data_IF_707476687454
#
_entry.id   IF_707476687454
#
_cell.length_a   1.000
_cell.length_b   1.000
_cell.length_c   1.000
_cell.angle_alpha   90.00
_cell.angle_beta   90.00
_cell.angle_gamma   90.00
#
_symmetry.space_group_name_H-M   'P 1'
#
loop_
_entity.id
_entity.type
_entity.pdbx_description
1 polymer ?
#
# COMPACT_ATOMS: atom_id res chain seq x y z
N UNK A 1 16.55 6.45 -3.92
CA UNK A 1 15.75 5.75 -4.78
C UNK A 1 15.43 6.32 -6.42
N UNK A 2 14.90 7.52 -6.32
CA UNK A 2 14.54 8.35 -7.24
C UNK A 2 15.55 8.32 -8.62
N UNK A 3 15.15 7.77 -9.55
CA UNK A 3 15.97 8.19 -11.25
C UNK A 3 15.22 8.56 -11.61
N UNK A 4 13.39 9.04 -12.28
CA UNK A 4 12.65 10.08 -12.34
C UNK A 4 11.96 10.64 -11.67
N UNK A 5 11.70 11.40 -12.08
CA UNK A 5 9.87 12.33 -11.52
C UNK A 5 9.15 11.66 -11.87
N UNK A 6 8.13 11.32 -11.06
CA UNK A 6 7.02 10.75 -10.70
C UNK A 6 6.00 11.67 -10.05
N UNK A 7 5.16 11.83 -10.84
CA UNK A 7 3.63 12.49 -10.24
C UNK A 7 2.72 11.50 -10.20
N UNK A 8 2.72 10.33 -10.36
CA UNK A 8 1.65 9.17 -9.49
C UNK A 8 2.68 8.40 -9.20
N UNK A 9 2.22 7.50 -7.88
CA UNK A 9 2.71 6.05 -7.20
C UNK A 9 1.17 5.04 -7.22
N UNK A 10 1.66 3.82 -8.14
CA UNK A 10 0.94 3.14 -7.76
C UNK A 10 1.30 1.91 -6.81
N UNK A 11 0.54 1.15 -5.63
CA UNK A 11 1.15 0.39 -4.94
C UNK A 11 0.03 -1.01 -5.22
N UNK A 12 0.33 -1.93 -5.80
CA UNK A 12 0.13 -2.97 -6.01
C UNK A 12 0.72 -4.28 -5.53
N UNK A 13 -1.00 -5.17 -5.10
CA UNK A 13 -0.61 -6.39 -5.19
C UNK A 13 -0.11 -7.15 -6.32
N UNK A 14 1.21 -7.55 -5.90
CA UNK A 14 0.99 -8.91 -7.66
C UNK A 14 0.43 -9.94 -8.20
N UNK A 15 -0.53 -10.07 -7.68
CA UNK A 15 -1.61 -10.93 -7.79
C UNK A 15 -2.78 -10.39 -8.34
N UNK A 16 -3.12 -9.23 -8.19
CA UNK A 16 -3.90 -8.04 -8.58
C UNK A 16 -4.07 -8.24 -10.17
N UNK A 17 -4.95 -8.29 -11.18
CA UNK A 17 -5.13 -8.10 -12.39
C UNK A 17 -6.44 -6.81 -12.66
N UNK A 18 -6.23 -5.91 -12.98
CA UNK A 18 -7.91 -5.54 -13.34
C UNK A 18 -8.43 -6.26 -15.03
N UNK A 19 -9.95 -6.15 -14.53
CA UNK A 19 -10.74 -6.56 -15.72
C UNK A 19 -11.13 -5.45 -16.67
N UNK A 20 -10.40 -4.53 -16.90
CA UNK A 20 -11.37 -3.48 -17.40
C UNK A 20 -10.05 -2.75 -17.70
N UNK A 21 -10.08 -1.89 -19.11
CA UNK A 21 -8.67 -0.80 -19.01
C UNK A 21 -9.60 0.64 -18.90
N UNK A 22 -10.69 0.59 -18.45
CA UNK A 22 -11.01 2.24 -18.47
C UNK A 22 -10.99 2.37 -17.18
N UNK A 23 -10.12 1.10 -16.13
CA UNK A 23 -9.91 1.83 -14.97
C UNK A 23 -8.35 2.27 -15.25
N UNK A 24 -8.43 3.22 -15.44
CA UNK A 24 -7.09 3.94 -15.89
C UNK A 24 -6.20 4.37 -14.41
N UNK A 25 -4.51 3.74 -14.76
CA UNK A 25 -3.49 3.99 -14.50
C UNK A 25 -2.95 5.12 -13.75
N UNK A 26 -3.91 5.77 -13.50
CA UNK A 26 -3.28 8.01 -12.91
C UNK A 26 -3.71 7.74 -11.43
N UNK A 27 -3.43 8.74 -11.47
CA UNK A 27 -3.95 9.50 -9.91
C UNK A 27 -4.86 10.30 -9.88
N UNK A 28 -5.91 10.33 -9.01
CA UNK A 28 -6.63 11.46 -8.96
C UNK A 28 -6.31 12.83 -7.60
N UNK A 29 -7.39 13.51 -7.62
CA UNK A 29 -7.40 14.44 -7.14
C UNK A 29 -7.51 14.35 -5.62
N UNK A 30 -7.37 13.00 -5.25
CA UNK A 30 -7.45 12.26 -4.03
C UNK A 30 -6.89 11.00 -4.26
N UNK A 31 -6.16 10.60 -3.11
CA UNK A 31 -5.98 9.26 -2.49
C UNK A 31 -6.93 8.08 -3.51
N UNK A 32 -6.50 7.01 -4.52
CA UNK A 32 -7.47 6.61 -5.60
C UNK A 32 -7.26 5.05 -4.26
N UNK A 33 -8.70 4.36 -4.83
CA UNK A 33 -8.63 2.73 -4.29
C UNK A 33 -8.85 2.55 -5.64
N UNK A 34 -8.34 1.55 -6.64
CA UNK A 34 -8.38 1.16 -7.83
C UNK A 34 -9.18 -0.17 -7.79
N UNK A 35 -8.87 -1.18 -6.69
CA UNK A 35 -9.43 -2.32 -6.52
C UNK A 35 -10.61 -2.72 -5.64
N UNK A 36 -11.57 -1.97 -6.20
CA UNK A 36 -12.84 -1.69 -5.53
C UNK A 36 -13.98 -3.13 -5.49
N UNK A 37 -13.46 -3.61 -6.21
CA UNK A 37 -14.39 -4.76 -6.54
C UNK A 37 -13.36 -5.99 -7.60
N UNK A 38 -13.01 -7.28 -6.26
CA UNK A 38 -12.11 -8.11 -6.55
C UNK A 38 -12.92 -9.47 -6.68
N UNK A 39 -12.86 -10.31 -7.17
CA UNK A 39 -13.41 -11.74 -7.48
C UNK A 39 -13.66 -12.12 -6.48
N UNK A 40 -12.55 -12.64 -5.17
CA UNK A 40 -12.04 -13.11 -4.18
C UNK A 40 -13.33 -12.68 -2.92
N UNK A 41 -13.73 -11.39 -3.39
CA UNK A 41 -14.94 -11.18 -2.19
C UNK A 41 -15.71 -10.59 -3.33
N UNK A 42 -16.19 -11.61 -4.03
CA UNK A 42 -17.67 -11.57 -4.68
C UNK A 42 -17.59 -10.68 -5.60
N UNK A 43 -16.76 -9.61 -6.36
CA UNK A 43 -16.86 -8.25 -6.61
C UNK A 43 -17.92 -7.15 -5.80
N UNK A 44 -17.61 -7.27 -4.54
CA UNK A 44 -17.94 -6.04 -3.37
C UNK A 44 -16.92 -5.73 -2.88
N UNK A 45 -17.15 -4.31 -2.31
CA UNK A 45 -16.47 -3.97 -1.41
C UNK A 45 -16.18 -3.89 -0.10
N UNK A 46 -15.53 -5.28 0.59
CA UNK A 46 -15.53 -5.49 2.22
C UNK A 46 -16.25 -4.56 3.03
N UNK A 47 -15.93 -3.38 2.67
CA UNK A 47 -16.13 -2.65 3.49
C UNK A 47 -16.06 -1.00 3.20
N UNK A 48 -16.63 0.20 3.45
CA UNK A 48 -16.39 1.56 3.28
C UNK A 48 -15.14 2.07 3.39
N UNK A 49 -14.60 1.73 4.44
CA UNK A 49 -12.83 2.23 4.34
C UNK A 49 -12.08 1.74 4.26
N UNK A 50 -12.22 0.08 3.35
CA UNK A 50 -11.41 -0.62 2.42
C UNK A 50 -10.41 -0.05 1.75
N UNK A 51 -9.37 -0.27 1.42
CA UNK A 51 -8.23 0.58 1.26
C UNK A 51 -6.89 -0.34 0.16
N UNK A 52 -7.10 -2.03 0.57
CA UNK A 52 -5.61 -2.76 0.19
C UNK A 52 -6.08 -3.34 -1.08
N UNK A 53 -5.12 -3.63 -1.34
CA UNK A 53 -4.72 -4.14 -2.67
C UNK A 53 -4.43 -3.38 -3.83
N UNK A 54 -4.87 -2.53 -4.41
CA UNK A 54 -4.55 -1.67 -5.68
C UNK A 54 -4.88 -0.04 -5.30
N UNK A 55 -3.98 0.55 -5.12
CA UNK A 55 -3.97 1.98 -4.69
C UNK A 55 -3.13 3.25 -5.40
N UNK A 56 -3.52 4.21 -5.69
CA UNK A 56 -2.46 4.77 -6.31
C UNK A 56 -2.95 6.45 -5.07
N UNK A 57 -1.41 7.32 -5.25
CA UNK A 57 -1.32 8.42 -4.46
C UNK A 57 -0.19 9.25 -5.49
N UNK A 58 -0.39 10.90 -5.42
CA UNK A 58 0.66 11.60 -5.83
C UNK A 58 1.59 11.46 -4.43
N UNK A 59 2.64 11.66 -5.24
CA UNK A 59 3.88 12.06 -3.99
C UNK A 59 3.52 12.99 -3.02
N UNK A 60 2.86 14.03 -3.27
CA UNK A 60 2.24 14.81 -2.76
C UNK A 60 1.08 14.93 -1.35
N UNK A 61 0.63 13.83 -2.17
CA UNK A 61 -0.68 12.81 -0.89
C UNK A 61 -0.04 12.51 0.15
N UNK A 62 1.04 11.32 -0.48
CA UNK A 62 2.04 10.53 0.33
C UNK A 62 2.47 10.83 0.96
N UNK A 63 3.49 12.19 0.78
CA UNK A 63 3.97 12.74 1.91
C UNK A 63 2.95 13.44 2.97
N UNK A 64 1.63 14.31 2.17
CA UNK A 64 0.96 14.57 3.48
C UNK A 64 0.61 13.42 4.82
N UNK A 65 0.63 12.69 3.95
CA UNK A 65 0.02 11.73 5.11
C UNK A 65 1.09 10.54 5.77
N UNK A 66 2.87 11.36 5.88
CA UNK A 66 3.29 10.24 6.28
C UNK A 66 3.68 9.17 5.85
N UNK A 67 3.29 8.76 4.14
CA UNK A 67 3.61 7.70 4.06
C UNK A 67 2.55 6.65 4.65
N UNK A 68 3.22 5.30 4.11
CA UNK A 68 2.80 3.96 5.21
C UNK A 68 3.31 4.05 6.74
N UNK A 69 2.51 3.14 7.63
CA UNK A 69 3.27 2.74 8.24
C UNK A 69 4.14 1.81 8.73
N UNK A 70 5.77 1.91 9.00
CA UNK A 70 6.82 0.72 9.41
C UNK A 70 6.71 -0.65 10.20
N UNK A 71 5.64 -0.19 11.38
CA UNK A 71 5.48 -1.36 12.38
C UNK A 71 4.60 -2.43 11.78
N UNK A 72 4.19 -2.32 11.05
CA UNK A 72 3.28 -3.72 10.21
C UNK A 72 4.13 -4.63 9.68
N UNK A 73 4.29 -5.58 10.98
CA UNK A 73 5.07 -6.85 10.23
C UNK A 73 4.26 -7.79 10.02
N UNK A 74 3.73 -8.32 8.99
CA UNK A 74 2.40 -9.68 8.53
C UNK A 74 1.28 -8.55 8.40
N UNK A 75 0.25 -9.41 7.92
CA UNK A 75 -0.72 -8.63 6.88
C UNK A 75 -1.83 -7.59 8.12
N UNK A 76 -2.18 -6.27 7.46
CA UNK A 76 -3.48 -5.66 7.96
C UNK A 76 -3.19 -4.26 8.23
N UNK A 77 -2.00 -3.77 7.79
CA UNK A 77 -1.95 -2.27 7.64
C UNK A 77 -2.77 -1.45 6.48
N UNK A 78 -3.54 -1.85 5.54
CA UNK A 78 -4.58 -1.39 4.57
C UNK A 78 -5.66 -0.14 5.35
N UNK A 79 -5.90 -0.39 6.61
CA UNK A 79 -6.98 0.27 7.75
C UNK A 79 -6.00 1.39 8.05
N UNK A 80 -4.96 0.82 8.56
CA UNK A 80 -4.20 1.86 8.94
C UNK A 80 -3.84 3.45 8.37
N UNK A 81 -3.51 2.91 6.64
CA UNK A 81 -3.46 3.60 5.79
C UNK A 81 -4.67 4.57 5.19
N UNK A 82 -6.13 3.89 5.17
CA UNK A 82 -7.55 4.09 5.02
C UNK A 82 -7.50 5.53 6.37
N UNK A 83 -7.38 5.34 7.26
CA UNK A 83 -7.43 6.23 8.71
C UNK A 83 -6.10 7.63 8.30
N UNK A 84 -5.14 7.26 7.70
CA UNK A 84 -4.14 8.44 7.68
C UNK A 84 -4.51 9.40 6.30
N UNK A 85 -5.01 8.79 5.33
CA UNK A 85 -5.92 9.45 4.41
C UNK A 85 -6.89 10.35 4.93
N UNK A 86 -7.69 9.92 5.81
CA UNK A 86 -8.56 11.00 6.60
C UNK A 86 -7.90 11.52 7.52
N UNK A 87 -7.08 11.00 8.25
CA UNK A 87 -6.22 12.26 9.42
C UNK A 87 -5.32 13.28 8.44
N UNK A 88 -5.35 13.33 6.70
CA UNK A 88 -4.28 14.15 6.13
C UNK A 88 -5.49 15.01 5.56
N UNK A 89 -7.18 14.94 6.28
CA UNK A 89 -8.11 15.70 5.41
C UNK A 89 -8.05 15.63 4.00
N UNK A 90 -7.52 13.91 3.38
CA UNK A 90 -8.41 13.66 2.22
C UNK A 90 -9.35 12.78 2.10
N UNK A 91 -9.81 12.28 0.86
CA UNK A 91 -10.51 11.34 1.19
C UNK A 91 -10.49 9.97 0.21
N UNK A 92 -11.21 9.47 0.12
CA UNK A 92 -10.99 7.69 -1.05
C UNK A 92 -11.30 8.02 -1.93
N UNK A 93 -10.72 8.39 -3.76
CA UNK A 93 -11.51 8.23 -4.63
C UNK A 93 -11.45 6.80 -5.00
N UNK A 94 -13.01 6.37 -6.23
CA UNK A 94 -12.92 5.10 -6.21
C UNK A 94 -13.60 5.48 -7.92
N UNK A 95 -13.08 4.16 -8.81
CA UNK A 95 -13.92 4.20 -10.29
C UNK A 95 -15.09 3.74 -9.82
N UNK A 96 -16.29 3.32 -10.99
CA UNK A 96 -17.50 2.87 -10.72
C UNK A 96 -17.05 1.05 -10.32
N UNK A 97 -17.63 0.50 -10.14
CA UNK A 97 -17.79 -0.80 -9.82
C UNK A 97 -17.82 -1.79 -10.86
N UNK A 98 -18.39 -1.15 -11.63
CA UNK A 98 -18.21 -1.70 -13.45
C UNK A 98 -16.57 -1.68 -13.80
N UNK A 99 -15.87 -0.41 -13.41
CA UNK A 99 -14.58 -0.92 -13.94
C UNK A 99 -13.50 -0.96 -13.63
N UNK A 100 -13.78 -0.95 -11.77
CA UNK A 100 -13.00 -1.05 -10.90
C UNK A 100 -13.24 -2.68 -9.95
N UNK A 101 -12.88 -3.45 -11.34
CA UNK A 101 -12.95 -4.90 -11.30
C UNK A 101 -11.69 -5.45 -11.30
N UNK A 102 -10.96 -6.85 -10.21
CA UNK A 102 -9.84 -6.98 -10.22
C UNK A 102 -10.12 -8.63 -10.06
N UNK A 103 -9.42 -9.34 -10.85
CA UNK A 103 -8.76 -10.93 -10.48
C UNK A 103 -7.88 -10.85 -9.70
N UNK A 104 -7.92 -11.88 -8.77
CA UNK A 104 -6.64 -12.23 -7.57
C UNK A 104 -6.63 -13.63 -8.49
N UNK A 105 -4.76 -13.59 -8.83
CA UNK A 105 -4.36 -14.69 -9.17
C UNK A 105 -4.47 -15.68 -7.99
N UNK A 106 -4.73 -16.92 -8.31
CA UNK A 106 -4.67 -17.79 -7.15
C UNK A 106 -3.17 -17.90 -6.42
N UNK A 107 -3.16 -18.10 -5.29
CA UNK A 107 -2.41 -18.99 -4.78
C UNK A 107 -2.75 -19.71 -3.38
N UNK A 108 -1.61 -19.79 -2.70
CA UNK A 108 -1.79 -20.91 -1.54
C UNK A 108 -1.59 -19.59 -0.61
N UNK A 109 -1.51 -20.27 0.77
CA UNK A 109 -0.86 -18.87 2.21
C UNK A 109 0.63 -18.69 2.05
N UNK A 110 0.72 -17.71 1.44
CA UNK A 110 2.42 -16.99 1.44
C UNK A 110 3.03 -17.08 2.87
N UNK A 111 4.10 -17.71 3.05
CA UNK A 111 4.96 -17.69 4.63
C UNK A 111 5.35 -15.84 4.28
N UNK A 112 5.48 -15.79 5.52
CA UNK A 112 5.43 -14.64 5.91
C UNK A 112 4.54 -13.33 5.64
N UNK A 113 3.31 -13.73 5.32
CA UNK A 113 1.93 -13.20 5.09
C UNK A 113 0.81 -13.39 6.57
N UNK A 114 1.39 -14.21 7.33
CA UNK A 114 0.65 -14.10 8.26
C UNK A 114 -0.22 -12.72 9.23
N UNK A 115 -1.26 -13.07 9.74
CA UNK A 115 -1.76 -11.62 10.00
C UNK A 115 -1.04 -11.39 11.23
N UNK A 116 -0.96 -10.21 11.18
CA UNK A 116 -0.69 -9.61 11.96
C UNK A 116 -1.37 -9.86 13.23
N UNK A 117 -0.77 -10.31 14.39
CA UNK A 117 -1.81 -10.28 15.79
C UNK A 117 -1.80 -8.76 16.68
N UNK A 118 -1.00 -8.06 16.28
CA UNK A 118 -1.14 -6.52 17.05
C UNK A 118 -1.86 -5.82 15.96
N UNK A 119 -2.28 -6.14 14.69
CA UNK A 119 -2.94 -5.11 13.81
C UNK A 119 -4.08 -4.28 14.83
N UNK A 120 -5.12 -4.53 15.34
CA UNK A 120 -6.18 -3.97 15.89
C UNK A 120 -5.82 -2.77 17.09
N UNK A 121 -4.63 -3.18 17.67
CA UNK A 121 -4.18 -2.70 18.76
C UNK A 121 -2.87 -1.71 18.13
N UNK A 122 -2.59 -1.42 16.84
CA UNK A 122 -1.70 -0.66 15.77
C UNK A 122 -3.09 0.54 15.25
N UNK A 123 -3.79 -0.16 15.18
CA UNK A 123 -5.02 0.80 14.60
C UNK A 123 -5.44 1.51 15.35
N UNK A 124 -5.95 1.05 16.76
CA UNK A 124 -6.25 2.01 17.52
C UNK A 124 -5.32 3.18 18.03
N UNK A 125 -4.60 2.70 17.78
CA UNK A 125 -3.25 3.84 18.06
C UNK A 125 -2.70 5.20 17.25
N UNK A 126 -3.28 4.90 15.67
CA UNK A 126 -2.86 5.43 14.43
C UNK A 126 -3.42 6.71 14.68
N UNK A 127 -4.03 7.48 15.48
CA UNK A 127 -4.41 9.12 15.20
C UNK A 127 -3.23 9.74 15.97
N UNK A 128 -2.73 9.06 16.94
CA UNK A 128 -1.55 9.16 17.93
C UNK A 128 -0.46 9.18 17.15
N UNK A 129 -0.27 8.01 16.22
CA UNK A 129 1.22 7.61 16.09
C UNK A 129 1.86 8.07 14.86
N UNK A 130 0.57 8.30 13.75
CA UNK A 130 0.77 8.68 12.34
C UNK A 130 1.77 9.57 11.66
N UNK A 131 2.24 10.47 12.57
CA UNK A 131 2.73 11.30 12.43
C UNK A 131 4.98 11.09 12.94
N UNK A 132 4.47 10.00 13.99
CA UNK A 132 5.98 9.45 14.61
C UNK A 132 6.10 7.94 13.40
N UNK A 133 5.43 7.58 12.52
CA UNK A 133 6.04 6.34 12.23
C UNK A 133 5.37 6.35 10.57
N UNK A 134 6.48 6.38 9.79
CA UNK A 134 6.49 6.50 8.79
C UNK A 134 7.30 6.90 7.64
N UNK A 135 7.19 7.71 6.56
CA UNK A 135 8.41 7.92 5.98
C UNK A 135 8.82 8.87 6.84
N UNK A 136 8.84 9.30 7.50
CA UNK A 136 10.04 10.30 8.02
C UNK A 136 10.64 9.44 9.59
N UNK A 137 10.05 7.89 9.30
CA UNK A 137 11.18 6.77 10.10
C UNK A 137 11.67 5.90 9.04
N UNK A 138 11.19 5.51 8.09
CA UNK A 138 11.96 4.38 7.21
C UNK A 138 12.95 4.37 7.03
N UNK A 139 13.79 3.39 7.94
CA UNK A 139 15.07 3.01 7.67
C UNK A 139 15.06 1.17 6.51
N UNK A 140 15.73 1.32 5.92
CA UNK A 140 16.36 0.40 4.81
C UNK A 140 17.65 0.48 4.56
N UNK A 141 17.87 -0.69 4.34
CA UNK A 141 19.43 -0.75 3.31
C UNK A 141 18.95 -1.14 1.71
N UNK A 142 19.78 -0.52 0.85
CA UNK A 142 19.78 -0.89 -0.83
C UNK A 142 20.30 -2.09 -0.30
N UNK A 143 20.25 -3.32 -1.11
CA UNK A 143 21.33 -3.91 -1.28
C UNK A 143 21.56 -4.65 -2.96
N UNK A 144 20.37 -4.70 -3.54
CA UNK A 144 20.76 -4.59 -5.13
C UNK A 144 19.65 -3.64 -5.77
N UNK A 145 20.27 -3.45 -7.18
CA UNK A 145 19.30 -2.79 -7.75
C UNK A 145 19.47 -3.22 -8.81
N UNK A 146 19.03 -3.61 -10.32
CA UNK A 146 18.49 -4.83 -10.93
C UNK A 146 17.75 -3.88 -12.60
N UNK A 147 18.29 -3.20 -13.16
CA UNK A 147 17.12 -2.96 -14.41
C UNK A 147 16.70 -3.95 -15.46
N UNK A 148 15.92 -4.91 -15.20
CA UNK A 148 15.54 -5.84 -16.17
C UNK A 148 14.27 -5.32 -17.69
N UNK A 149 14.32 -5.64 -18.72
CA UNK A 149 13.70 -5.38 -19.60
C UNK A 149 12.34 -4.74 -19.95
N UNK A 150 11.26 -5.56 -18.49
CA UNK A 150 10.13 -5.11 -18.63
C UNK A 150 9.91 -4.15 -16.89
N UNK A 151 10.90 -3.96 -16.18
CA UNK A 151 10.63 -3.82 -14.56
C UNK A 151 12.20 -3.63 -14.01
N UNK A 152 12.01 -2.62 -12.93
CA UNK A 152 13.82 -2.99 -11.77
C UNK A 152 13.43 -3.37 -10.89
N UNK A 153 14.20 -4.35 -10.62
CA UNK A 153 14.19 -5.11 -9.46
C UNK A 153 14.92 -4.20 -8.06
N UNK A 154 14.49 -4.03 -6.79
CA UNK A 154 15.46 -3.57 -6.07
C UNK A 154 14.95 -4.07 -4.53
N UNK A 155 16.23 -4.93 -4.43
CA UNK A 155 16.35 -5.83 -3.27
C UNK A 155 16.79 -4.61 -1.80
N UNK A 156 16.03 -5.02 -0.73
CA UNK A 156 16.07 -4.69 0.29
C UNK A 156 16.28 -5.01 1.47
N UNK A 157 16.98 -4.51 2.61
CA UNK A 157 17.21 -5.46 4.01
C UNK A 157 15.86 -4.41 4.85
N UNK A 158 15.16 -4.53 4.99
CA UNK A 158 14.18 -3.49 5.94
C UNK A 158 14.48 -4.09 7.77
N UNK A 159 15.00 -4.85 7.82
CA UNK A 159 15.54 -5.35 9.40
C UNK A 159 14.46 -6.12 9.70
N UNK A 160 14.45 -6.34 11.12
CA UNK A 160 13.04 -7.28 11.69
C UNK A 160 12.33 -6.08 12.47
N UNK A 161 11.38 -6.63 13.31
CA UNK A 161 10.18 -5.95 14.23
C UNK A 161 11.44 -5.18 15.21
N UNK A 162 12.59 -5.42 15.55
CA UNK A 162 13.55 -4.73 16.13
C UNK A 162 14.41 -3.48 15.48
N UNK A 163 14.38 -3.16 14.46
CA UNK A 163 14.71 -2.30 13.20
C UNK A 163 16.11 -3.06 12.34
N UNK A 164 17.01 -2.30 11.97
CA UNK A 164 18.01 -2.87 11.17
C UNK A 164 19.33 -3.00 12.55
N UNK A 165 19.69 -4.44 12.07
CA UNK A 165 20.79 -4.83 12.99
C UNK A 165 22.11 -3.97 11.73
N UNK A 166 22.50 -3.21 12.69
CA UNK A 166 24.03 -2.40 11.97
C UNK A 166 24.62 -3.39 12.69
N UNK A 167 25.79 -3.76 11.40
CA UNK A 167 26.92 -4.33 11.47
C UNK A 167 28.09 -3.30 12.51
N UNK A 168 27.83 -4.28 13.88
CA UNK A 168 29.29 -3.46 15.14
C UNK A 168 30.67 -3.79 13.86
#
# INVERSE_FOLDING_TARGET
MKDEDWDCMFFHDVDLIPEDDRNLYTCDRFPKHASIAMDKFGYKLPYKTYFGGVSALTPEQYMKMNGFPNNYWGWGEDDDIAARVALSGMLISRPSVQHGRYRMIKHGHDKGNEQNPRRFNLLAKTRRTWRQDGMNTLDYQLLAKERQPLYTNITVAIGTEKGLRRPT
#
